data_IF_994761325979
#
_entry.id   IF_994761325979
#
_cell.length_a   1.000
_cell.length_b   1.000
_cell.length_c   1.000
_cell.angle_alpha   90.00
_cell.angle_beta   90.00
_cell.angle_gamma   90.00
#
_symmetry.space_group_name_H-M   'P 1'
#
loop_
_entity.id
_entity.type
_entity.pdbx_description
1 polymer ?
#
# COMPACT_ATOMS: atom_id res chain seq x y z
N UNK A 1 18.72 9.64 4.32
CA UNK A 1 17.51 10.26 4.92
C UNK A 1 16.25 9.60 3.69
N UNK A 2 15.07 9.60 4.53
CA UNK A 2 14.14 8.83 3.59
C UNK A 2 12.79 9.87 3.88
N UNK A 3 12.25 9.89 2.60
CA UNK A 3 11.03 10.66 2.67
C UNK A 3 9.25 9.27 2.80
N UNK A 4 8.43 9.83 3.36
CA UNK A 4 6.97 9.07 3.09
C UNK A 4 6.54 9.85 1.77
N UNK A 5 5.70 9.08 1.03
CA UNK A 5 5.09 9.15 -0.11
C UNK A 5 3.75 8.65 0.10
N UNK A 6 2.50 9.61 -0.09
CA UNK A 6 1.57 8.74 0.26
C UNK A 6 0.66 9.24 -1.54
N UNK A 7 -0.01 8.52 -2.79
CA UNK A 7 -0.48 8.59 -3.43
C UNK A 7 -1.71 8.01 -3.37
N UNK A 8 -2.97 8.80 -3.45
CA UNK A 8 -3.76 8.23 -3.84
C UNK A 8 -4.92 8.87 -5.28
N UNK A 9 -5.01 7.90 -6.08
CA UNK A 9 -6.10 7.93 -7.76
C UNK A 9 -7.27 7.52 -7.19
N UNK A 10 -8.05 7.94 -8.40
CA UNK A 10 -9.97 7.23 -8.63
C UNK A 10 -9.39 6.80 -9.90
N UNK A 11 -9.65 5.22 -10.26
CA UNK A 11 -10.18 4.27 -11.59
C UNK A 11 -11.55 5.31 -12.39
N UNK A 12 -11.28 4.87 -13.52
CA UNK A 12 -12.57 5.00 -14.10
C UNK A 12 -14.09 4.38 -14.02
N UNK A 13 -13.80 3.39 -13.03
CA UNK A 13 -14.97 2.35 -12.36
C UNK A 13 -15.67 3.42 -10.82
N UNK A 14 -14.98 4.15 -10.63
CA UNK A 14 -14.64 4.74 -9.59
C UNK A 14 -13.89 4.64 -8.05
N UNK A 15 -13.19 3.51 -8.13
CA UNK A 15 -11.94 2.09 -7.39
C UNK A 15 -11.26 3.35 -7.52
N UNK A 16 -10.82 3.24 -5.57
CA UNK A 16 -9.45 4.15 -5.26
C UNK A 16 -8.60 3.14 -5.14
N UNK A 17 -7.11 3.69 -5.22
CA UNK A 17 -6.25 2.79 -4.97
C UNK A 17 -5.03 4.19 -4.02
N UNK A 18 -4.68 3.50 -2.68
CA UNK A 18 -3.80 4.47 -2.16
C UNK A 18 -2.38 3.43 -2.16
N UNK A 19 -1.17 4.35 -2.50
CA UNK A 19 0.13 3.92 -2.00
C UNK A 19 0.86 4.69 -1.48
N UNK A 20 1.15 3.77 -0.71
CA UNK A 20 2.12 4.22 0.87
C UNK A 20 3.26 3.67 0.94
N UNK A 21 4.24 4.19 0.34
CA UNK A 21 6.11 4.40 0.25
C UNK A 21 6.49 5.27 1.40
N UNK A 22 8.35 4.71 1.62
CA UNK A 22 9.44 5.18 1.95
C UNK A 22 10.33 5.05 1.05
N UNK A 23 10.41 4.74 -0.07
CA UNK A 23 10.83 4.59 -0.93
C UNK A 23 10.17 5.70 -2.64
N UNK A 24 10.98 6.31 -3.02
CA UNK A 24 10.76 7.35 -3.90
C UNK A 24 10.07 6.60 -5.55
N UNK A 25 10.69 6.02 -5.39
CA UNK A 25 10.66 4.96 -7.16
C UNK A 25 9.13 4.46 -7.30
N UNK A 26 8.88 4.18 -6.00
CA UNK A 26 7.55 3.40 -6.09
C UNK A 26 6.49 4.20 -6.49
N UNK A 27 6.03 5.12 -6.07
CA UNK A 27 4.91 6.21 -6.93
C UNK A 27 5.19 6.14 -8.46
N UNK A 28 5.94 6.32 -8.88
CA UNK A 28 6.17 5.61 -10.48
C UNK A 28 5.91 4.03 -11.07
N UNK A 29 6.47 3.52 -10.39
CA UNK A 29 6.34 2.20 -10.77
C UNK A 29 5.06 1.98 -10.53
N UNK A 30 4.37 2.40 -9.26
CA UNK A 30 2.31 1.74 -8.88
C UNK A 30 1.78 2.87 -9.83
N UNK A 31 2.21 3.66 -10.83
CA UNK A 31 1.39 4.44 -12.07
C UNK A 31 1.13 3.39 -12.74
N UNK A 32 2.58 2.70 -13.26
CA UNK A 32 2.67 1.75 -14.01
C UNK A 32 2.31 0.47 -14.63
N UNK A 33 2.68 0.56 -12.87
CA UNK A 33 1.78 -1.39 -12.56
C UNK A 33 0.64 -1.02 -13.13
N UNK A 34 -0.09 0.31 -13.51
CA UNK A 34 -2.19 0.44 -13.47
C UNK A 34 -1.96 0.70 -14.76
N UNK A 35 -1.16 0.93 -15.43
CA UNK A 35 -1.03 1.66 -16.67
C UNK A 35 -0.97 -0.12 -17.28
N UNK A 36 0.18 -1.13 -16.78
CA UNK A 36 0.50 -2.25 -17.95
C UNK A 36 -1.28 -2.98 -17.59
N UNK A 37 -1.38 -2.79 -16.52
CA UNK A 37 -2.67 -3.94 -16.00
C UNK A 37 -3.93 -3.76 -16.11
N UNK A 38 -4.08 -2.89 -17.12
CA UNK A 38 -5.40 -1.81 -17.67
C UNK A 38 -5.44 -2.13 -18.99
N UNK A 39 -5.19 -3.43 -19.37
CA UNK A 39 -5.42 -4.17 -20.96
C UNK A 39 -6.66 -3.34 -21.33
N UNK A 40 -6.37 -2.05 -22.38
CA UNK A 40 -6.96 -2.26 -23.41
C UNK A 40 -7.63 -3.39 -24.19
N UNK A 41 -8.85 -4.19 -23.50
CA UNK A 41 -8.76 -5.74 -24.30
C UNK A 41 -9.16 -5.64 -25.65
N UNK A 42 -9.42 -4.41 -26.26
CA UNK A 42 -10.06 -3.67 -27.30
C UNK A 42 -9.00 -3.20 -28.62
N UNK A 43 -8.07 -2.26 -27.97
CA UNK A 43 -7.21 -1.56 -29.28
C UNK A 43 -6.44 -2.75 -29.90
N UNK A 44 -6.53 -2.51 -31.65
CA UNK A 44 -5.71 -3.63 -32.09
C UNK A 44 -4.32 -2.48 -32.76
N UNK A 45 -4.06 -1.23 -31.69
CA UNK A 45 -2.93 -0.38 -31.96
C UNK A 45 -2.07 0.36 -30.98
N UNK A 46 -0.57 0.09 -30.50
CA UNK A 46 0.00 0.37 -29.73
C UNK A 46 0.85 1.53 -30.11
N UNK A 47 -0.49 2.78 -29.62
CA UNK A 47 0.14 3.82 -29.30
C UNK A 47 -0.50 4.08 -27.78
N UNK A 48 0.95 4.75 -27.37
CA UNK A 48 0.92 5.00 -25.78
C UNK A 48 -0.23 4.26 -24.77
N UNK A 49 0.41 3.88 -23.54
CA UNK A 49 -1.21 3.30 -22.47
C UNK A 49 -1.39 4.73 -22.02
N UNK A 50 -2.75 5.52 -22.31
CA UNK A 50 -3.62 6.66 -22.44
C UNK A 50 -4.57 5.98 -21.09
N UNK A 51 -4.04 5.29 -20.06
CA UNK A 51 -5.12 5.21 -18.77
C UNK A 51 -4.62 6.03 -17.57
N UNK A 52 -4.31 7.49 -18.02
CA UNK A 52 -4.73 8.33 -16.67
C UNK A 52 -5.60 8.11 -15.48
N UNK A 53 -5.27 8.10 -14.25
CA UNK A 53 -6.34 8.01 -12.94
C UNK A 53 -6.98 9.15 -13.49
N UNK A 54 -8.33 9.36 -13.34
CA UNK A 54 -9.48 10.07 -13.16
C UNK A 54 -9.09 11.50 -12.55
N UNK A 55 -8.52 10.85 -11.21
CA UNK A 55 -8.49 11.92 -10.49
C UNK A 55 -6.86 11.16 -9.68
N UNK A 56 -6.12 12.41 -9.20
CA UNK A 56 -5.34 11.58 -8.62
C UNK A 56 -4.76 13.23 -7.84
N UNK A 57 -4.18 12.68 -6.41
CA UNK A 57 -2.96 13.56 -5.79
C UNK A 57 -2.22 12.45 -5.20
N UNK A 58 -0.54 13.01 -5.06
CA UNK A 58 0.25 12.93 -4.05
C UNK A 58 0.74 14.00 -2.90
N UNK A 59 1.15 13.43 -1.53
CA UNK A 59 1.92 14.16 -0.80
C UNK A 59 3.19 13.44 -0.47
N UNK A 60 3.91 14.20 0.31
CA UNK A 60 4.97 13.56 0.85
C UNK A 60 5.78 14.57 1.76
N UNK A 61 5.68 13.62 3.26
CA UNK A 61 6.10 13.64 4.20
C UNK A 61 7.51 14.69 4.51
N UNK A 62 7.65 14.96 5.79
CA UNK A 62 9.02 15.35 5.74
C UNK A 62 10.45 14.32 6.02
N UNK A 63 11.24 14.94 5.27
CA UNK A 63 12.68 13.98 5.98
C UNK A 63 12.43 13.42 6.95
N UNK A 64 13.28 11.79 7.10
CA UNK A 64 13.00 11.39 8.75
C UNK A 64 14.43 10.08 8.59
N UNK A 65 14.97 9.99 9.22
CA UNK A 65 15.87 8.58 9.34
C UNK A 65 15.04 7.72 9.74
N UNK A 66 15.37 6.29 9.09
CA UNK A 66 14.86 4.99 9.23
C UNK A 66 15.06 4.36 10.58
N UNK A 67 14.58 4.04 11.45
CA UNK A 67 14.49 3.13 12.48
C UNK A 67 15.80 2.05 12.08
N UNK A 68 17.16 1.87 12.66
CA UNK A 68 18.05 0.69 12.38
C UNK A 68 17.79 -0.24 13.43
N UNK A 69 18.59 -1.02 13.76
CA UNK A 69 19.05 -2.21 14.35
C UNK A 69 17.62 -2.87 15.52
N UNK A 70 16.85 -2.69 14.97
CA UNK A 70 15.70 -3.17 15.89
C UNK A 70 15.60 -4.64 16.45
N UNK A 71 15.16 -5.29 17.46
CA UNK A 71 14.77 -6.35 17.54
C UNK A 71 13.09 -6.72 17.30
N UNK A 72 12.85 -5.42 17.56
CA UNK A 72 11.07 -5.05 17.78
C UNK A 72 10.70 -3.56 17.54
N UNK A 73 9.78 -3.46 16.69
CA UNK A 73 9.17 -2.46 16.51
C UNK A 73 8.49 -1.72 17.74
N UNK A 74 9.13 -0.32 18.25
CA UNK A 74 8.35 -0.05 18.92
C UNK A 74 7.19 0.10 19.30
N UNK A 75 6.06 0.15 20.30
CA UNK A 75 4.91 0.63 20.48
C UNK A 75 4.46 1.71 19.87
N UNK A 76 5.51 2.78 20.20
CA UNK A 76 4.97 4.40 20.10
C UNK A 76 4.61 4.52 18.66
N UNK A 77 6.26 3.72 17.86
CA UNK A 77 5.78 3.95 16.56
C UNK A 77 4.45 2.89 16.25
N UNK A 78 4.42 1.94 16.48
CA UNK A 78 3.24 0.76 15.97
C UNK A 78 2.20 1.43 16.11
N UNK A 79 1.78 2.47 17.44
CA UNK A 79 0.61 3.18 17.54
C UNK A 79 0.85 4.20 16.47
N UNK A 80 1.68 5.04 16.44
CA UNK A 80 1.79 6.10 15.40
C UNK A 80 1.18 5.93 13.82
N UNK A 81 1.96 4.36 13.52
CA UNK A 81 1.33 4.06 12.04
C UNK A 81 0.14 3.78 11.88
N UNK A 82 -0.54 2.96 13.21
CA UNK A 82 -1.78 2.27 13.26
C UNK A 82 -2.50 3.79 13.24
N UNK A 83 -2.22 5.21 13.30
CA UNK A 83 -3.06 5.98 13.65
C UNK A 83 -3.43 7.10 12.01
N UNK A 84 -1.60 6.71 11.44
CA UNK A 84 -1.15 7.26 10.06
C UNK A 84 -2.21 6.78 8.79
N UNK A 85 -2.02 5.13 9.23
CA UNK A 85 -3.27 4.26 8.04
C UNK A 85 -4.49 4.23 8.35
N UNK A 86 -5.60 4.76 9.62
CA UNK A 86 -6.59 5.02 10.05
C UNK A 86 -6.94 6.56 9.16
N UNK A 87 -5.90 7.21 9.40
CA UNK A 87 -6.38 8.39 8.53
C UNK A 87 -6.44 8.42 6.80
N UNK A 88 -5.41 7.58 6.34
CA UNK A 88 -5.28 7.58 5.03
C UNK A 88 -6.12 6.62 4.24
N UNK A 89 -6.65 5.31 4.67
CA UNK A 89 -7.45 4.87 4.27
C UNK A 89 -9.02 4.67 3.72
N UNK A 90 -9.53 5.57 4.57
CA UNK A 90 -10.92 6.14 4.29
C UNK A 90 -11.02 6.80 3.11
N UNK A 91 -11.97 5.42 2.50
CA UNK A 91 -12.40 5.36 1.29
C UNK A 91 -11.62 4.73 0.30
N UNK A 92 -10.62 4.46 0.74
CA UNK A 92 -9.73 3.61 -0.13
C UNK A 92 -9.91 2.26 -0.77
N UNK A 93 -10.18 1.65 -1.37
CA UNK A 93 -10.76 0.13 -1.79
C UNK A 93 -9.36 -1.11 -1.77
N UNK A 94 -8.36 -0.33 -2.31
CA UNK A 94 -7.04 -1.46 -2.35
C UNK A 94 -6.24 0.03 -2.19
N UNK A 95 -5.20 -0.25 -0.84
CA UNK A 95 -4.30 0.11 -0.28
C UNK A 95 -2.50 -1.00 -0.87
N UNK A 96 -1.70 -0.18 -1.47
CA UNK A 96 -0.57 -0.35 -1.76
C UNK A 96 0.61 -0.01 -1.04
N UNK A 97 0.94 -0.85 0.46
CA UNK A 97 1.81 -0.25 1.02
C UNK A 97 3.00 -1.19 1.88
N UNK A 98 4.36 -0.59 1.95
CA UNK A 98 5.48 -0.86 2.35
C UNK A 98 5.63 -1.68 3.44
N UNK A 99 5.51 -2.67 3.74
CA UNK A 99 5.46 -3.68 4.65
C UNK A 99 6.16 -3.77 5.57
N UNK A 100 7.48 -3.09 6.15
CA UNK A 100 8.70 -2.12 6.46
C UNK A 100 8.40 -0.92 6.47
N UNK A 101 7.64 -0.09 6.82
CA UNK A 101 7.32 1.25 6.39
C UNK A 101 8.87 2.07 7.48
N UNK A 102 9.43 3.02 7.22
CA UNK A 102 10.25 3.55 7.87
C UNK A 102 11.40 2.73 8.93
N UNK A 103 11.61 1.61 8.80
CA UNK A 103 12.71 0.38 9.18
C UNK A 103 12.95 0.15 8.19
N UNK A 104 14.84 -0.31 8.67
CA UNK A 104 15.86 -0.77 7.82
C UNK A 104 15.74 -2.87 7.72
N UNK A 105 14.94 -3.00 8.72
CA UNK A 105 15.45 -4.67 8.94
C UNK A 105 14.28 -5.10 8.42
N UNK A 106 13.48 -4.67 7.63
CA UNK A 106 12.01 -5.54 7.33
C UNK A 106 10.92 -5.87 8.27
N UNK A 107 11.03 -5.22 9.07
CA UNK A 107 9.97 -5.30 10.02
C UNK A 107 8.76 -5.32 10.24
N UNK A 108 7.73 -5.96 10.34
CA UNK A 108 6.33 -6.17 10.22
C UNK A 108 5.90 -4.67 10.37
N UNK A 109 5.29 -3.49 10.11
CA UNK A 109 4.23 -2.62 11.29
C UNK A 109 2.94 -2.52 10.91
N UNK A 110 2.51 -3.77 9.96
CA UNK A 110 1.04 -3.29 9.06
C UNK A 110 0.25 -4.36 9.73
N UNK A 111 0.33 -5.01 10.46
CA UNK A 111 -0.39 -6.01 10.73
C UNK A 111 -1.76 -6.27 11.79
N UNK A 112 -1.88 -4.98 12.70
CA UNK A 112 -2.83 -4.90 13.24
C UNK A 112 -3.84 -4.00 12.06
N UNK A 113 -3.37 -3.36 11.05
CA UNK A 113 -4.35 -2.05 10.34
C UNK A 113 -4.93 -2.78 9.39
N UNK A 114 -4.44 -4.58 8.61
CA UNK A 114 -5.43 -5.28 7.98
C UNK A 114 -6.27 -5.58 8.48
N UNK A 115 -6.16 -6.36 10.08
CA UNK A 115 -7.42 -6.38 10.75
C UNK A 115 -8.88 -5.71 11.26
N UNK A 116 -8.25 -4.58 11.62
CA UNK A 116 -8.84 -3.33 11.46
C UNK A 116 -9.78 -2.86 10.28
N UNK A 117 -9.07 -2.91 9.05
CA UNK A 117 -9.88 -2.06 7.92
C UNK A 117 -9.57 -3.17 6.90
N UNK A 118 -10.99 -4.05 7.68
CA UNK A 118 -11.70 -5.61 6.48
C UNK A 118 -12.26 -4.97 4.68
N UNK A 119 -12.64 -3.71 4.93
CA UNK A 119 -13.57 -3.05 3.66
C UNK A 119 -11.97 -2.70 2.88
N UNK A 120 -10.83 -2.53 3.02
CA UNK A 120 -9.80 -2.35 2.28
C UNK A 120 -9.09 -3.50 2.07
N UNK A 121 -8.70 -3.84 0.62
CA UNK A 121 -7.87 -4.84 -0.09
C UNK A 121 -6.75 -4.48 0.16
N UNK A 122 -5.47 -5.32 0.36
CA UNK A 122 -4.05 -4.63 0.31
C UNK A 122 -3.21 -5.70 -0.47
N UNK A 123 -2.23 -4.77 -1.06
CA UNK A 123 -0.79 -5.09 -1.85
C UNK A 123 0.58 -4.59 -0.69
N UNK A 124 0.72 -5.75 -0.32
CA UNK A 124 1.97 -5.33 0.18
C UNK A 124 3.05 -5.30 -0.38
N UNK A 125 4.17 -4.56 -0.01
CA UNK A 125 5.49 -5.30 -0.82
C UNK A 125 6.99 -4.76 0.27
N UNK A 126 7.58 -6.04 0.23
CA UNK A 126 8.86 -6.12 1.13
C UNK A 126 9.75 -4.91 0.71
N UNK A 127 10.28 -4.78 1.64
CA UNK A 127 11.92 -3.89 1.56
C UNK A 127 12.88 -4.71 1.36
N UNK A 128 13.13 -5.57 0.09
CA UNK A 128 14.03 -6.10 0.32
C UNK A 128 15.00 -7.33 1.28
N UNK A 129 14.30 -7.55 2.04
CA UNK A 129 15.19 -8.63 3.24
C UNK A 129 14.49 -9.73 3.70
N UNK A 130 12.58 -9.28 3.59
CA UNK A 130 11.72 -10.41 4.04
C UNK A 130 12.19 -11.82 3.44
N UNK A 131 13.15 -11.87 2.01
CA UNK A 131 13.61 -12.48 1.18
C UNK A 131 14.52 -14.30 1.95
N UNK A 132 14.81 -13.19 3.38
CA UNK A 132 15.92 -13.96 4.38
C UNK A 132 15.39 -14.51 5.17
N UNK A 133 13.81 -14.37 5.76
CA UNK A 133 13.75 -14.92 6.82
C UNK A 133 12.39 -15.85 6.71
N UNK A 134 11.46 -15.86 5.26
CA UNK A 134 10.93 -16.62 4.80
C UNK A 134 11.11 -17.18 3.41
N UNK A 135 11.59 -18.24 4.17
CA UNK A 135 12.52 -19.22 2.25
C UNK A 135 11.11 -19.87 1.67
N UNK A 136 10.09 -20.05 2.27
CA UNK A 136 8.89 -20.24 1.68
C UNK A 136 8.48 -19.40 1.02
N UNK A 137 8.30 -18.24 0.79
CA UNK A 137 7.79 -17.83 -0.69
C UNK A 137 8.19 -17.25 -1.42
N UNK A 138 8.04 -18.34 -2.53
CA UNK A 138 8.55 -18.63 -3.94
C UNK A 138 8.77 -16.86 -4.56
N UNK A 139 9.92 -16.72 -5.25
CA UNK A 139 10.30 -16.14 -6.04
C UNK A 139 9.08 -15.40 -7.03
N UNK A 140 7.57 -15.87 -7.10
CA UNK A 140 6.55 -15.56 -8.08
C UNK A 140 6.46 -14.27 -7.65
N UNK A 141 5.57 -13.52 -8.36
CA UNK A 141 5.46 -11.95 -8.38
C UNK A 141 4.64 -11.54 -7.41
N UNK A 142 3.56 -12.02 -7.30
CA UNK A 142 2.30 -11.87 -6.40
C UNK A 142 2.07 -13.90 -5.49
N UNK A 143 1.54 -12.99 -4.14
CA UNK A 143 1.84 -14.16 -3.68
C UNK A 143 0.14 -13.91 -2.51
N UNK A 144 -0.84 -15.11 -2.72
CA UNK A 144 -2.34 -15.03 -2.36
C UNK A 144 -2.26 -15.14 -0.49
N UNK A 145 -2.61 -14.11 0.09
CA UNK A 145 -3.32 -14.85 1.76
C UNK A 145 -4.41 -15.00 1.72
N UNK A 146 -4.91 -16.72 2.17
CA UNK A 146 -6.57 -16.95 2.75
C UNK A 146 -7.14 -15.82 3.18
N UNK A 147 -8.39 -15.35 3.43
CA UNK A 147 -9.35 -14.48 4.45
C UNK A 147 -8.60 -15.82 5.96
N UNK A 148 -8.55 -14.89 6.78
CA UNK A 148 -7.99 -15.58 7.90
C UNK A 148 -9.41 -16.32 9.08
N UNK A 149 -10.31 -15.80 8.51
CA UNK A 149 -11.71 -16.08 8.91
C UNK A 149 -12.35 -16.52 7.91
N UNK A 150 -12.84 -17.91 8.54
CA UNK A 150 -13.97 -18.67 7.54
C UNK A 150 -15.02 -17.75 7.23
N UNK A 151 -15.50 -17.08 5.69
CA UNK A 151 -16.31 -16.40 5.22
C UNK A 151 -17.67 -17.06 5.33
N UNK A 152 -18.76 -16.96 6.18
CA UNK A 152 -20.45 -17.11 6.06
C UNK A 152 -20.40 -15.55 5.36
N UNK A 153 -19.42 -14.86 5.00
CA UNK A 153 -20.32 -13.74 3.98
C UNK A 153 -19.33 -13.33 3.32
N UNK A 154 -19.47 -13.61 2.16
CA UNK A 154 -18.58 -13.02 0.95
C UNK A 154 -18.43 -11.84 1.05
N UNK A 155 -18.95 -10.67 1.34
CA UNK A 155 -18.79 -9.44 1.40
C UNK A 155 -17.82 -9.33 2.48
N UNK A 156 -17.05 -9.81 3.33
CA UNK A 156 -16.21 -9.59 4.16
C UNK A 156 -14.67 -10.48 3.92
N UNK A 157 -14.95 -10.78 2.41
CA UNK A 157 -13.67 -10.72 2.05
C UNK A 157 -12.66 -10.25 1.68
N UNK A 158 -11.59 -9.22 2.76
CA UNK A 158 -10.43 -8.72 2.75
C UNK A 158 -9.32 -9.64 1.53
N UNK A 159 -9.03 -9.60 0.19
CA UNK A 159 -7.71 -9.72 -0.40
C UNK A 159 -7.01 -9.56 -0.05
N UNK A 160 -5.71 -9.71 0.31
CA UNK A 160 -3.88 -9.20 0.05
C UNK A 160 -3.24 -10.42 -0.21
N UNK A 161 -2.32 -9.29 -1.28
CA UNK A 161 -1.38 -9.99 -2.50
C UNK A 161 -0.40 -9.49 -1.80
N UNK A 162 0.82 -10.36 -1.81
CA UNK A 162 2.08 -9.89 -1.10
C UNK A 162 3.08 -9.50 -2.62
N UNK A 163 3.53 -8.46 -2.90
CA UNK A 163 4.27 -8.39 -4.30
C UNK A 163 5.99 -7.85 -4.18
N UNK A 164 6.74 -8.27 -5.18
CA UNK A 164 8.04 -7.67 -4.91
C UNK A 164 7.73 -6.13 -5.49
N UNK A 165 8.73 -4.83 -5.14
CA UNK A 165 8.80 -3.99 -5.59
C UNK A 165 9.15 -3.97 -7.34
N UNK A 166 8.30 -3.50 -8.38
CA UNK A 166 8.21 -3.07 -9.64
C UNK A 166 7.29 -3.32 -10.37
N UNK A 167 7.80 -2.48 -11.44
CA UNK A 167 6.04 -2.19 -12.57
C UNK A 167 5.74 -3.78 -13.25
N UNK A 168 6.50 -4.49 -13.24
CA UNK A 168 5.63 -5.71 -13.35
C UNK A 168 4.76 -6.78 -12.38
N UNK A 169 5.87 -6.78 -11.37
CA UNK A 169 4.67 -7.33 -10.06
C UNK A 169 3.80 -6.60 -9.36
N UNK A 170 3.91 -5.39 -10.12
CA UNK A 170 2.46 -4.11 -9.85
C UNK A 170 1.83 -4.13 -10.83
N UNK A 171 2.21 -4.49 -11.97
CA UNK A 171 1.25 -4.60 -12.86
C UNK A 171 0.33 -6.28 -12.55
N UNK A 172 0.63 -6.78 -12.21
CA UNK A 172 -0.01 -8.55 -12.02
C UNK A 172 -0.40 -7.98 -10.62
N UNK A 173 -0.35 -7.24 -9.66
CA UNK A 173 -0.84 -7.55 -8.34
C UNK A 173 -1.97 -6.60 -8.86
N UNK A 174 -2.59 -5.86 -9.86
CA UNK A 174 -3.41 -4.80 -10.36
C UNK A 174 -4.49 -5.83 -10.76
N UNK A 175 -3.62 -6.26 -11.55
CA UNK A 175 -4.67 -7.28 -12.84
C UNK A 175 -5.17 -7.80 -11.68
N UNK A 176 -5.00 -8.88 -11.00
CA UNK A 176 -5.30 -10.20 -9.91
C UNK A 176 -5.98 -9.23 -8.86
N UNK A 177 -5.75 -7.79 -8.40
CA UNK A 177 -7.27 -7.56 -7.13
C UNK A 177 -7.94 -7.44 -7.68
N UNK A 178 -7.96 -6.36 -8.98
CA UNK A 178 -9.00 -6.13 -9.89
C UNK A 178 -9.83 -6.90 -10.19
N UNK A 179 -9.46 -8.12 -10.51
CA UNK A 179 -10.05 -9.28 -11.07
C UNK A 179 -10.63 -9.78 -9.42
N UNK A 180 -10.41 -10.21 -8.57
CA UNK A 180 -10.74 -10.73 -7.39
C UNK A 180 -11.91 -9.51 -7.04
N UNK A 181 -11.81 -8.65 -6.84
CA UNK A 181 -12.76 -7.26 -6.62
C UNK A 181 -14.16 -7.42 -7.29
N UNK A 182 -13.65 -7.74 -8.59
CA UNK A 182 -14.62 -8.00 -9.84
C UNK A 182 -15.67 -9.20 -9.47
N UNK A 183 -14.87 -10.11 -9.02
CA UNK A 183 -15.54 -11.61 -9.06
C UNK A 183 -16.13 -12.19 -7.79
N UNK A 184 -15.92 -11.22 -6.78
CA UNK A 184 -16.71 -10.78 -5.70
C UNK A 184 -17.54 -9.79 -5.68
N UNK A 185 -18.28 -8.85 -6.73
CA UNK A 185 -18.84 -8.10 -6.87
C UNK A 185 -18.56 -6.88 -5.84
N UNK A 186 -17.66 -6.50 -5.35
CA UNK A 186 -17.23 -5.97 -4.40
C UNK A 186 -17.39 -4.18 -5.18
N UNK A 187 -18.17 -3.18 -4.45
CA UNK A 187 -18.15 -2.02 -5.32
C UNK A 187 -17.24 -0.83 -4.57
N UNK A 188 -17.05 0.18 -5.30
CA UNK A 188 -15.79 1.42 -4.43
C UNK A 188 -16.74 1.59 -3.38
N UNK A 189 -15.89 2.06 -2.29
CA UNK A 189 -16.54 2.46 -0.86
C UNK A 189 -17.21 3.94 -1.30
N UNK A 190 -18.41 3.98 -0.15
CA UNK A 190 -18.97 4.71 -0.78
C UNK A 190 -18.35 6.36 0.16
N UNK A 191 -17.20 6.07 0.93
CA UNK A 191 -17.02 7.01 1.71
C UNK A 191 -16.26 7.96 1.52
N UNK A 192 -16.06 9.40 2.00
CA UNK A 192 -15.15 10.14 1.19
C UNK A 192 -13.67 10.20 1.33
N UNK A 193 -12.49 9.95 0.38
CA UNK A 193 -11.52 9.90 0.90
C UNK A 193 -11.00 10.97 1.41
N UNK A 194 -9.95 10.98 2.64
CA UNK A 194 -9.18 11.54 2.94
C UNK A 194 -8.39 13.12 1.82
N UNK A 195 -8.18 14.19 2.06
CA UNK A 195 -8.04 14.54 1.61
C UNK A 195 -6.19 15.22 1.33
N UNK A 196 -5.69 16.31 0.35
CA UNK A 196 -4.66 16.43 0.41
C UNK A 196 -3.62 16.92 1.96
N UNK A 197 -4.50 17.80 2.25
CA UNK A 197 -4.03 18.46 3.48
C UNK A 197 -3.72 17.73 4.92
N UNK A 198 -4.82 16.97 5.01
CA UNK A 198 -5.01 16.06 6.39
C UNK A 198 -3.76 14.60 6.02
N UNK A 199 -3.91 14.38 4.73
CA UNK A 199 -3.04 13.15 4.44
C UNK A 199 -1.40 13.46 4.87
N UNK A 200 -0.82 14.86 4.06
CA UNK A 200 0.14 15.61 4.57
C UNK A 200 0.54 15.81 5.94
N UNK A 201 -0.66 16.03 6.95
CA UNK A 201 -0.56 16.37 8.11
C UNK A 201 -0.66 14.57 8.98
N UNK A 202 -0.82 13.84 8.38
CA UNK A 202 -0.66 12.55 9.05
C UNK A 202 0.27 11.81 8.52
N UNK A 203 1.02 12.11 7.27
CA UNK A 203 2.43 11.73 7.58
C UNK A 203 3.29 12.21 8.21
N UNK A 204 3.25 13.67 8.20
CA UNK A 204 4.22 14.82 9.35
C UNK A 204 4.29 14.15 10.57
N UNK A 205 3.27 13.75 11.18
CA UNK A 205 2.90 13.10 12.67
C UNK A 205 3.36 12.37 12.69
N UNK A 206 3.43 11.26 11.40
CA UNK A 206 4.47 9.75 11.97
C UNK A 206 5.73 10.35 11.56
N UNK A 207 6.23 10.92 10.54
CA UNK A 207 7.57 11.36 10.46
C UNK A 207 8.32 11.88 11.60
N UNK A 208 7.57 12.48 12.86
CA UNK A 208 7.56 13.45 13.66
C UNK A 208 7.72 12.53 15.18
N UNK A 209 7.24 11.50 15.09
CA UNK A 209 7.49 10.24 15.59
C UNK A 209 8.70 9.17 15.79
N UNK A 210 9.11 9.13 14.72
CA UNK A 210 10.30 8.33 13.93
C UNK A 210 10.93 9.24 14.44
N UNK A 211 11.28 10.50 13.92
CA UNK A 211 12.16 11.62 14.42
C UNK A 211 12.33 11.82 16.00
N UNK A 212 11.58 11.58 16.58
CA UNK A 212 11.31 11.65 18.18
C UNK A 212 11.94 10.57 18.57
N UNK A 213 11.86 9.55 18.24
CA UNK A 213 12.51 8.10 18.45
C UNK A 213 14.17 8.67 18.31
N UNK A 214 14.60 8.82 17.32
CA UNK A 214 16.21 8.99 17.15
C UNK A 214 17.16 9.44 18.33
N UNK A 215 16.55 10.63 18.85
CA UNK A 215 17.20 11.17 19.62
C UNK A 215 16.99 11.13 20.91
N UNK A 216 15.92 9.92 21.39
CA UNK A 216 16.02 9.56 22.64
C UNK A 216 16.84 8.54 23.06
N UNK A 217 17.61 7.49 21.70
CA UNK A 217 17.91 6.20 21.93
C UNK A 217 19.53 6.43 21.19
N UNK A 218 19.75 7.90 20.75
CA UNK A 218 21.90 8.10 20.59
C UNK A 218 22.04 8.05 21.69
#
# INVERSE_FOLDING_TARGET
MSTLIFRLCEAADGSRFGCLSDRPEVPELFDLGYALANPNRYCTIPTQPQHSWVDEYSVEGEDFAPLTELEEIPREVKNAFNTLMSELISGVDVMFCSYALGNTQGLPVCDEVMDSHRATDFVLFPQAICQAHMPEIPAYLVCYSVPRDKPDDPALQQHRIYCQPGSFAFAQAFSAIIEQRGKAGLKPQGASPTDKRTAQQALNRFTDCLRAYHPAHQ
#
